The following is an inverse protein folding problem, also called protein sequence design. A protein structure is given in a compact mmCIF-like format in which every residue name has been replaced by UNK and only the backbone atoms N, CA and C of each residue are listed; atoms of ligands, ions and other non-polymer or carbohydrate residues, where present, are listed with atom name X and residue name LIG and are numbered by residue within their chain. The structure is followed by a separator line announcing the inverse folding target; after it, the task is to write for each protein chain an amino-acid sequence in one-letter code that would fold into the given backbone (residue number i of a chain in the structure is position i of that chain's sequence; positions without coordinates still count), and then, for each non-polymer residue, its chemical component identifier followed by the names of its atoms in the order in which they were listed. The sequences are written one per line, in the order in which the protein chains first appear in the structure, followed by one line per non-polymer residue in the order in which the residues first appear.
data_IF_891314613966
#
_entry.id   IF_891314613966
#
_cell.length_a   1.000
_cell.length_b   1.000
_cell.length_c   1.000
_cell.angle_alpha   90.00
_cell.angle_beta   90.00
_cell.angle_gamma   90.00
#
_symmetry.space_group_name_H-M   'P 1'
#
loop_
_entity.id
_entity.type
_entity.pdbx_description
1 polymer ?
#
# COMPACT_ATOMS: atom_id res chain seq x y z
N UNK A 1 4.98 10.27 -12.65
CA UNK A 1 5.24 10.96 -11.65
C UNK A 1 4.15 11.70 -11.10
N UNK A 2 2.83 12.01 -11.95
CA UNK A 2 2.06 12.60 -11.51
C UNK A 2 0.80 11.78 -10.18
N UNK A 3 0.80 10.38 -10.92
CA UNK A 3 0.40 9.73 -10.18
C UNK A 3 0.82 8.89 -8.75
N UNK A 4 2.13 9.19 -8.45
CA UNK A 4 3.38 8.69 -8.08
C UNK A 4 2.77 9.75 -6.94
N UNK A 5 2.73 11.16 -6.78
CA UNK A 5 2.57 11.90 -5.22
C UNK A 5 0.52 11.72 -4.99
N UNK A 6 -0.51 11.49 -5.72
CA UNK A 6 -1.28 10.65 -5.31
C UNK A 6 -0.98 9.20 -4.62
N UNK A 7 -0.57 8.42 -5.11
CA UNK A 7 -0.28 7.22 -4.23
C UNK A 7 0.17 7.43 -3.10
N UNK A 8 1.23 8.00 -2.95
CA UNK A 8 2.12 8.66 -1.67
C UNK A 8 1.12 9.64 -0.72
N UNK A 9 0.41 10.05 -1.23
CA UNK A 9 -1.00 11.16 -0.52
C UNK A 9 -2.08 9.98 0.16
N UNK A 10 -2.68 9.11 -0.34
CA UNK A 10 -3.68 8.06 -0.24
C UNK A 10 -2.71 7.61 1.19
N UNK A 11 -1.48 6.46 0.91
CA UNK A 11 -0.69 5.85 1.77
C UNK A 11 -0.52 6.82 3.20
N UNK A 12 -0.04 8.01 2.85
CA UNK A 12 -0.04 8.80 4.39
C UNK A 12 -1.68 9.02 4.96
N UNK A 13 -2.60 9.22 4.09
CA UNK A 13 -3.68 9.45 4.58
C UNK A 13 -4.43 7.96 5.21
N UNK A 14 -4.02 6.51 5.24
CA UNK A 14 -3.68 5.21 5.54
C UNK A 14 -3.33 4.81 6.77
N UNK A 15 -2.28 5.89 7.19
CA UNK A 15 -1.40 5.74 8.30
C UNK A 15 -2.01 6.25 9.20
N UNK A 16 -2.37 7.45 8.64
CA UNK A 16 -3.16 8.33 9.78
C UNK A 16 -4.45 7.47 10.68
N UNK A 17 -5.52 7.11 9.69
CA UNK A 17 -6.27 6.27 10.02
C UNK A 17 -6.60 4.83 11.38
N UNK A 18 -5.57 4.72 10.99
CA UNK A 18 -4.94 2.95 11.71
C UNK A 18 -4.80 2.87 13.37
N UNK A 19 -4.86 4.27 13.56
CA UNK A 19 -4.51 4.53 15.12
C UNK A 19 -5.72 4.38 16.10
N UNK A 20 -6.44 3.86 15.77
CA UNK A 20 -7.48 4.03 16.48
C UNK A 20 -8.46 2.50 16.27
N UNK A 21 -7.59 1.36 16.99
CA UNK A 21 -7.54 0.03 17.14
C UNK A 21 -8.41 -0.35 18.31
N UNK A 22 -9.32 0.01 18.78
CA UNK A 22 -10.12 -0.03 19.85
C UNK A 22 -9.44 -1.19 20.14
N UNK A 23 -9.28 -1.73 21.68
CA UNK A 23 -8.66 -2.83 22.16
C UNK A 23 -10.56 -3.87 22.71
N UNK A 24 -10.76 -4.51 21.59
CA UNK A 24 -11.89 -5.14 21.41
C UNK A 24 -10.81 -6.54 21.00
N UNK A 25 -11.07 -7.24 21.80
CA UNK A 25 -10.68 -9.05 21.45
C UNK A 25 -11.86 -9.55 20.60
N UNK A 26 -11.80 -9.44 19.26
CA UNK A 26 -12.62 -10.11 18.42
C UNK A 26 -11.33 -10.99 17.94
N UNK A 27 -11.70 -12.27 17.19
CA UNK A 27 -10.89 -13.63 16.76
C UNK A 27 -9.94 -13.14 15.50
N UNK A 28 -10.71 -11.53 15.20
CA UNK A 28 -9.96 -10.48 13.54
C UNK A 28 -8.67 -9.50 14.61
N UNK A 29 -8.72 -9.30 15.41
CA UNK A 29 -7.77 -8.61 16.16
C UNK A 29 -6.43 -9.23 15.96
N UNK A 30 -5.54 -10.40 15.78
CA UNK A 30 -4.35 -10.75 15.94
C UNK A 30 -4.57 -10.59 14.03
N UNK A 31 -5.47 -11.18 13.26
CA UNK A 31 -5.04 -11.18 12.19
C UNK A 31 -4.85 -9.17 11.30
N UNK A 32 -5.65 -8.88 11.94
CA UNK A 32 -5.63 -7.10 11.40
C UNK A 32 -4.11 -6.38 12.01
N UNK A 33 -3.77 -7.16 13.46
CA UNK A 33 -2.67 -6.35 13.78
C UNK A 33 -1.72 -6.85 12.66
N UNK A 34 -1.13 -8.65 12.41
CA UNK A 34 -0.57 -8.64 11.79
C UNK A 34 -0.49 -7.88 10.35
N UNK A 35 -1.96 -7.81 9.63
CA UNK A 35 -1.94 -6.85 8.74
C UNK A 35 -1.33 -5.74 8.65
N UNK A 36 -1.61 -4.99 10.11
CA UNK A 36 -1.02 -3.62 9.76
C UNK A 36 0.68 -3.55 10.18
N UNK A 37 0.62 -4.46 10.62
CA UNK A 37 2.60 -4.67 10.26
C UNK A 37 2.77 -4.94 9.02
N UNK A 38 2.25 -5.95 8.57
CA UNK A 38 2.65 -6.36 6.85
C UNK A 38 2.59 -5.12 6.21
N UNK A 39 1.49 -4.36 6.69
CA UNK A 39 1.34 -3.08 5.29
C UNK A 39 2.31 -2.18 5.47
N UNK A 40 2.75 -1.93 6.82
CA UNK A 40 3.58 -1.01 6.97
C UNK A 40 5.32 -1.61 6.32
N UNK A 41 5.54 -2.62 7.03
CA UNK A 41 6.81 -3.11 6.21
C UNK A 41 6.91 -3.09 4.12
N UNK A 42 5.51 -3.43 3.88
CA UNK A 42 5.22 -3.40 2.52
C UNK A 42 5.28 -1.88 2.17
N UNK A 43 4.81 -0.86 2.82
CA UNK A 43 4.87 0.48 2.79
C UNK A 43 6.61 1.18 2.45
N UNK A 44 7.62 0.81 3.29
CA UNK A 44 8.72 1.11 3.50
C UNK A 44 9.51 0.34 2.21
N UNK A 45 8.98 -0.70 1.81
CA UNK A 45 9.36 -1.16 0.62
C UNK A 45 9.29 -0.75 -1.00
N UNK A 46 7.98 -0.55 -0.87
CA UNK A 46 7.73 0.40 -2.10
C UNK A 46 8.29 1.55 -1.97
N UNK A 47 8.48 2.33 -1.09
CA UNK A 47 8.89 3.59 -0.47
C UNK A 47 10.70 3.67 -0.95
N UNK A 48 11.11 2.90 -0.93
CA UNK A 48 12.89 1.95 -1.02
C UNK A 48 12.97 2.08 -2.63
N UNK A 49 11.71 0.87 -3.27
CA UNK A 49 12.12 0.52 -4.59
C UNK A 49 11.57 1.84 -5.52
N UNK A 50 10.39 2.71 -5.25
CA UNK A 50 10.56 4.05 -5.69
C UNK A 50 11.44 5.23 -6.10
N UNK A 51 12.18 5.09 -4.65
CA UNK A 51 13.75 5.83 -4.32
C UNK A 51 14.82 5.14 -5.34
N UNK A 52 15.11 4.03 -5.48
CA UNK A 52 16.08 3.30 -6.19
C UNK A 52 15.47 3.63 -7.61
N UNK A 53 14.23 3.60 -8.22
CA UNK A 53 13.93 3.90 -9.34
C UNK A 53 14.24 4.97 -9.72
N UNK A 54 13.84 6.35 -9.01
CA UNK A 54 13.76 7.57 -9.05
C UNK A 54 15.29 8.18 -9.48
N UNK A 55 16.57 7.76 -8.45
CA UNK A 55 17.80 7.76 -8.30
C UNK A 55 18.11 7.26 -9.30
N UNK A 56 18.19 5.85 -9.78
CA UNK A 56 18.96 5.30 -10.93
C UNK A 56 18.27 4.49 -11.74
N UNK A 57 17.30 5.09 -12.53
CA UNK A 57 16.16 4.46 -13.48
C UNK A 57 16.80 3.21 -14.35
N UNK A 58 16.59 2.55 -14.08
CA UNK A 58 16.91 0.96 -14.58
C UNK A 58 15.61 -0.06 -14.94
N UNK A 59 15.77 -1.11 -15.94
CA UNK A 59 15.12 -2.25 -15.75
C UNK A 59 15.25 -2.83 -14.77
N UNK A 60 16.36 -3.11 -13.72
CA UNK A 60 16.28 -4.09 -13.07
C UNK A 60 15.21 -3.33 -11.99
N UNK A 61 15.93 -1.79 -11.56
CA UNK A 61 14.82 -1.11 -10.06
C UNK A 61 13.20 -0.90 -10.86
N UNK A 62 13.14 -0.39 -11.79
CA UNK A 62 11.55 -0.91 -12.87
C UNK A 62 10.92 -2.24 -11.97
N UNK A 63 11.76 -3.12 -12.30
CA UNK A 63 11.28 -4.89 -12.08
C UNK A 63 11.05 -4.71 -10.64
N UNK A 64 11.70 -4.34 -10.31
CA UNK A 64 11.68 -4.29 -8.28
C UNK A 64 10.67 -3.13 -7.60
N UNK A 65 10.40 -2.38 -8.38
CA UNK A 65 9.19 -1.54 -7.98
C UNK A 65 7.81 -1.97 -8.38
N UNK A 66 7.46 -2.45 -9.19
CA UNK A 66 6.75 -3.65 -10.12
C UNK A 66 6.43 -4.33 -8.82
N UNK A 67 7.57 -5.30 -8.50
CA UNK A 67 7.22 -6.31 -7.80
C UNK A 67 6.58 -5.67 -6.35
N UNK A 68 7.19 -4.73 -5.87
CA UNK A 68 6.74 -4.07 -4.93
C UNK A 68 5.58 -3.76 -4.71
N UNK A 69 5.27 -2.67 -6.35
CA UNK A 69 3.91 -2.47 -6.08
C UNK A 69 2.78 -3.68 -6.48
N UNK A 70 3.39 -4.66 -6.33
CA UNK A 70 1.96 -5.84 -6.81
C UNK A 70 1.81 -6.75 -5.47
N UNK A 71 2.84 -6.36 -4.60
CA UNK A 71 3.33 -6.48 -3.46
C UNK A 71 1.90 -6.39 -2.53
N UNK A 72 2.38 -4.84 -2.03
CA UNK A 72 1.55 -4.04 -1.62
C UNK A 72 -0.41 -3.86 -2.07
N UNK A 73 -0.58 -4.10 -3.33
CA UNK A 73 -2.07 -4.81 -3.80
C UNK A 73 -2.36 -5.64 -3.07
N UNK A 74 -1.78 -6.78 -2.93
CA UNK A 74 -1.96 -7.71 -2.71
C UNK A 74 -2.12 -7.83 -0.97
N UNK A 75 -1.41 -7.14 -0.46
CA UNK A 75 -0.88 -6.95 1.28
C UNK A 75 -2.85 -6.33 1.42
N UNK A 76 -2.99 -5.18 0.61
CA UNK A 76 -4.30 -4.35 1.01
C UNK A 76 -5.39 -4.85 0.72
N UNK A 77 -5.48 -6.39 -0.52
CA UNK A 77 -6.45 -6.68 -0.33
C UNK A 77 -6.91 -8.28 -0.15
N UNK A 78 -5.42 -8.76 0.87
CA UNK A 78 -5.83 -9.76 1.72
C UNK A 78 -6.82 -8.63 3.32
N UNK A 79 -5.49 -7.62 3.74
CA UNK A 79 -6.48 -6.91 4.71
C UNK A 79 -7.62 -6.37 4.58
N UNK A 80 -8.36 -6.37 3.41
CA UNK A 80 -9.78 -6.32 3.37
C UNK A 80 -11.19 -6.07 4.62
N UNK A 81 -10.59 -7.37 5.25
CA UNK A 81 -11.79 -7.70 6.30
C UNK A 81 -11.25 -6.91 7.81
N UNK A 82 -10.31 -6.31 7.87
CA UNK A 82 -9.82 -5.25 8.63
C UNK A 82 -10.48 -4.06 8.61
N UNK A 83 -11.60 -3.38 7.57
CA UNK A 83 -11.65 -2.09 7.32
C UNK A 83 -13.07 -2.13 7.75
N UNK A 84 -13.67 -1.19 8.56
CA UNK A 84 -15.07 -0.66 8.03
C UNK A 84 -15.41 -0.46 6.49
N UNK A 85 -16.72 -1.01 6.70
CA UNK A 85 -17.33 -0.71 5.56
C UNK A 85 -17.74 0.96 4.60
N UNK A 86 -17.52 2.00 5.85
CA UNK A 86 -17.34 3.37 5.59
C UNK A 86 -15.62 3.57 5.07
N UNK A 87 -15.08 2.81 4.96
CA UNK A 87 -13.68 3.48 4.30
C UNK A 87 -13.42 1.85 3.17
N UNK A 88 -14.61 0.89 2.74
CA UNK A 88 -14.26 0.25 1.33
C UNK A 88 -14.06 1.26 0.38
N UNK A 89 -14.28 2.14 -0.03
CA UNK A 89 -14.57 2.91 -1.29
C UNK A 89 -13.19 3.65 -1.70
N UNK A 90 -12.33 3.97 0.09
CA UNK A 90 -11.12 4.77 -0.29
C UNK A 90 -10.12 3.28 -0.50
N UNK A 91 -10.35 2.20 -0.24
CA UNK A 91 -9.38 0.97 -0.27
C UNK A 91 -9.50 0.92 -1.94
N UNK A 92 -10.69 0.64 -2.25
CA UNK A 92 -10.80 0.44 -4.12
C UNK A 92 -9.98 1.35 -4.78
N UNK A 93 -10.03 2.74 -4.17
CA UNK A 93 -9.38 3.60 -4.94
C UNK A 93 -8.06 3.75 -5.10
N UNK A 94 -7.48 3.21 -3.81
CA UNK A 94 -5.93 2.99 -3.95
C UNK A 94 -5.34 2.09 -4.34
N UNK A 95 -6.52 0.57 -4.45
CA UNK A 95 -5.80 -0.70 -5.29
C UNK A 95 -6.10 -0.10 -6.35
N UNK A 96 -6.86 0.75 -6.92
CA UNK A 96 -6.79 1.12 -8.48
C UNK A 96 -5.66 1.90 -8.86
N UNK A 97 -5.78 3.11 -8.11
CA UNK A 97 -4.24 3.78 -8.52
C UNK A 97 -3.06 3.08 -8.03
N UNK A 98 -2.96 2.29 -7.14
CA UNK A 98 -1.75 1.14 -7.49
C UNK A 98 -1.96 0.49 -8.88
N UNK A 99 -2.68 -0.33 -8.97
CA UNK A 99 -3.01 -0.93 -10.56
C UNK A 99 -2.89 0.00 -11.56
N UNK A 100 -3.05 1.19 -11.50
CA UNK A 100 -2.54 2.06 -12.72
C UNK A 100 -1.04 2.26 -12.27
N UNK A 101 -0.69 2.90 -11.08
CA UNK A 101 0.97 2.48 -11.14
C UNK A 101 1.67 1.38 -11.67
N UNK A 102 1.36 0.01 -11.20
CA UNK A 102 2.11 -0.69 -11.50
C UNK A 102 2.16 -0.62 -13.26
N UNK A 103 1.09 -0.39 -13.61
CA UNK A 103 0.96 -0.14 -15.83
C UNK A 103 2.33 0.85 -15.88
N UNK A 104 2.64 1.83 -15.22
CA UNK A 104 3.14 3.35 -15.44
C UNK A 104 4.43 3.19 -14.79
N UNK A 105 4.81 2.81 -14.15
CA UNK A 105 5.95 2.55 -13.37
C UNK A 105 7.20 3.35 -13.65
N UNK A 106 7.14 2.75 -14.96
CA UNK A 106 8.41 2.82 -15.78
C UNK A 106 7.85 3.30 -17.00
N UNK A 107 7.19 4.23 -17.50
CA UNK A 107 7.20 4.92 -18.75
C UNK A 107 6.95 6.32 -18.49
#
# INVERSE_FOLDING_TARGET
MKNLKKVLVLLLAFLLFNVSCSSDDSPNSDFCKNYIENIEEGLQDYSKAIMAQYENPSDANCAALKTEIQSMITTIENGKECFSDSETESYNELIAELKEALTTACD
#
